data_IF_705693720309
#
_entry.id   IF_705693720309
#
_cell.length_a   1.000
_cell.length_b   1.000
_cell.length_c   1.000
_cell.angle_alpha   90.00
_cell.angle_beta   90.00
_cell.angle_gamma   90.00
#
_symmetry.space_group_name_H-M   'P 1'
#
loop_
_entity.id
_entity.type
_entity.pdbx_description
1 polymer ?
#
# COMPACT_ATOMS: atom_id res chain seq x y z
N UNK A 1 -14.95 -12.34 18.83
CA UNK A 1 -16.10 -11.16 18.41
C UNK A 1 -15.23 -11.16 17.34
N UNK A 2 -16.35 -10.56 16.19
CA UNK A 2 -16.31 -10.82 14.91
C UNK A 2 -15.87 -9.56 14.82
N UNK A 3 -15.06 -8.87 13.63
CA UNK A 3 -14.88 -7.42 13.13
C UNK A 3 -16.46 -6.47 13.60
N UNK A 4 -15.96 -5.49 14.22
CA UNK A 4 -16.63 -4.37 13.97
C UNK A 4 -16.42 -3.18 13.47
N UNK A 5 -18.04 -2.05 12.97
CA UNK A 5 -17.74 -1.59 12.33
C UNK A 5 -16.48 -0.46 12.09
N UNK A 6 -15.89 -0.24 13.43
CA UNK A 6 -14.87 0.55 14.13
C UNK A 6 -13.65 0.01 13.34
N UNK A 7 -13.32 -1.18 13.35
CA UNK A 7 -12.28 -1.98 12.44
C UNK A 7 -12.18 -1.80 11.51
N UNK A 8 -13.44 -2.09 10.77
CA UNK A 8 -13.39 -1.76 9.20
C UNK A 8 -13.11 -0.38 8.88
N UNK A 9 -13.73 0.33 9.62
CA UNK A 9 -13.47 2.15 9.36
C UNK A 9 -11.92 2.19 9.53
N UNK A 10 -11.00 1.75 10.13
CA UNK A 10 -9.48 1.64 10.45
C UNK A 10 -8.70 1.04 9.45
N UNK A 11 -9.64 0.31 8.79
CA UNK A 11 -9.07 -0.91 7.92
C UNK A 11 -8.74 0.22 6.84
N UNK A 12 -10.33 0.49 6.49
CA UNK A 12 -10.57 1.18 4.92
C UNK A 12 -9.64 2.38 5.40
N UNK A 13 -9.36 3.28 6.16
CA UNK A 13 -8.21 3.97 5.75
C UNK A 13 -6.55 3.82 5.68
N UNK A 14 -6.07 2.63 6.50
CA UNK A 14 -5.18 1.91 6.14
C UNK A 14 -4.91 1.55 4.66
N UNK A 15 -5.81 0.86 3.94
CA UNK A 15 -5.53 1.17 2.71
C UNK A 15 -5.67 1.90 1.89
N UNK A 16 -6.31 3.23 2.13
CA UNK A 16 -6.38 4.26 1.66
C UNK A 16 -4.94 5.55 1.31
N UNK A 17 -4.59 5.31 2.90
CA UNK A 17 -3.35 5.80 3.04
C UNK A 17 -2.33 4.80 2.29
N UNK A 18 -2.35 3.75 2.21
CA UNK A 18 -1.39 2.80 1.23
C UNK A 18 -1.15 3.79 -0.19
N UNK A 19 -2.54 3.70 -0.84
CA UNK A 19 -2.79 3.97 -2.10
C UNK A 19 -2.37 5.31 -2.37
N UNK A 20 -2.58 6.07 -1.62
CA UNK A 20 -1.57 7.48 -1.89
C UNK A 20 -0.52 7.78 -1.56
N UNK A 21 -0.25 6.90 -0.52
CA UNK A 21 1.63 6.94 -0.48
C UNK A 21 2.09 5.98 -2.01
N UNK A 22 1.56 5.53 -2.19
CA UNK A 22 1.86 4.16 -3.66
C UNK A 22 2.48 5.27 -4.87
N UNK A 23 1.15 6.31 -4.69
CA UNK A 23 0.73 7.55 -5.61
C UNK A 23 2.29 8.66 -5.60
N UNK A 24 2.45 8.67 -4.30
CA UNK A 24 3.00 10.04 -3.91
C UNK A 24 4.64 9.57 -3.84
N UNK A 25 4.71 8.34 -3.69
CA UNK A 25 6.56 7.62 -3.62
C UNK A 25 6.74 6.87 -4.86
N UNK A 26 6.08 6.79 -6.22
CA UNK A 26 6.54 6.16 -7.20
C UNK A 26 7.70 6.65 -7.62
N UNK A 27 7.69 8.08 -7.90
CA UNK A 27 8.73 8.47 -8.43
C UNK A 27 10.48 8.60 -7.49
N UNK A 28 10.22 7.84 -6.29
CA UNK A 28 11.60 7.27 -5.51
C UNK A 28 11.47 5.97 -5.49
N UNK A 29 10.77 5.19 -5.60
CA UNK A 29 10.39 3.29 -5.30
C UNK A 29 9.25 3.14 -6.15
N UNK A 30 9.25 2.96 -7.16
CA UNK A 30 8.81 2.80 -8.27
C UNK A 30 7.94 0.96 -7.90
N UNK A 31 9.18 0.75 -8.04
CA UNK A 31 9.03 -1.10 -8.01
C UNK A 31 8.60 -1.87 -6.41
N UNK A 32 8.57 -0.91 -5.40
CA UNK A 32 7.97 -1.48 -4.23
C UNK A 32 6.38 -0.48 -4.03
N UNK A 33 5.90 0.46 -4.15
CA UNK A 33 4.73 1.04 -4.58
C UNK A 33 4.08 0.38 -5.49
N UNK A 34 4.65 0.00 -6.89
CA UNK A 34 3.55 -1.16 -7.62
C UNK A 34 3.16 -2.57 -6.89
N UNK A 35 4.11 -2.63 -5.70
CA UNK A 35 4.54 -4.91 -5.29
C UNK A 35 2.92 -3.67 -4.07
N UNK A 36 3.14 -2.66 -3.38
CA UNK A 36 2.12 -2.20 -2.66
C UNK A 36 0.51 -2.19 -3.54
N UNK A 37 0.08 -1.91 -4.41
CA UNK A 37 -0.53 -1.20 -5.01
C UNK A 37 -1.59 -2.54 -5.63
N UNK A 38 -0.89 -3.31 -6.09
CA UNK A 38 -1.20 -5.15 -6.56
C UNK A 38 -1.90 -6.08 -5.22
N UNK A 39 -1.07 -5.98 -3.98
CA UNK A 39 -1.04 -6.37 -2.76
C UNK A 39 -2.17 -5.78 -1.83
N UNK A 40 -2.58 -4.81 -2.29
CA UNK A 40 -3.60 -3.87 -1.64
C UNK A 40 -4.86 -4.10 -2.75
N UNK A 41 -4.89 -4.94 -3.67
CA UNK A 41 -6.04 -5.61 -5.14
C UNK A 41 -6.14 -4.48 -5.78
N UNK A 42 -5.43 -3.68 -5.84
CA UNK A 42 -5.94 -2.60 -6.91
C UNK A 42 -5.03 -2.97 -8.21
N UNK A 43 -5.73 -2.68 -9.46
CA UNK A 43 -5.38 -3.09 -10.87
C UNK A 43 -4.45 -1.43 -11.61
N UNK A 44 -3.58 -1.76 -12.63
CA UNK A 44 -3.29 -0.70 -13.03
C UNK A 44 -1.67 -0.62 -12.04
N UNK A 45 -1.31 0.92 -12.33
CA UNK A 45 -0.28 1.12 -11.61
C UNK A 45 -0.64 2.68 -10.79
N UNK A 46 0.46 2.61 -10.06
CA UNK A 46 -0.12 4.27 -9.10
C UNK A 46 0.84 5.09 -9.72
N UNK A 47 1.28 5.03 -10.90
CA UNK A 47 2.22 5.44 -12.04
C UNK A 47 0.59 6.57 -12.91
N UNK A 48 0.15 5.44 -13.36
CA UNK A 48 -1.23 5.95 -14.07
C UNK A 48 -2.48 6.75 -13.28
N UNK A 49 -2.16 6.91 -12.16
CA UNK A 49 -3.22 7.55 -11.54
C UNK A 49 -2.81 9.09 -11.28
N UNK A 50 -1.68 9.37 -10.92
CA UNK A 50 -0.75 10.64 -11.45
C UNK A 50 -0.96 11.68 -9.50
N UNK A 51 -0.39 12.39 -9.51
CA UNK A 51 -0.36 13.39 -8.25
C UNK A 51 -2.46 13.49 -8.18
N UNK A 52 -2.63 13.86 -9.06
CA UNK A 52 -4.19 14.07 -9.25
C UNK A 52 -5.29 12.97 -8.38
N UNK A 53 -4.76 12.04 -8.71
CA UNK A 53 -4.83 10.90 -7.96
C UNK A 53 -4.65 10.43 -6.79
N UNK A 54 -4.01 11.48 -5.91
CA UNK A 54 -3.89 11.32 -4.74
C UNK A 54 -5.05 11.76 -3.54
N UNK A 55 -5.81 11.91 -4.14
CA UNK A 55 -6.79 12.39 -3.29
C UNK A 55 -7.61 11.41 -2.25
N UNK A 56 -8.15 11.71 -1.21
CA UNK A 56 -8.87 10.96 -0.10
C UNK A 56 -10.09 10.51 -1.14
N UNK A 57 -10.52 8.99 -0.60
CA UNK A 57 -11.49 8.36 -1.15
C UNK A 57 -11.86 7.43 -1.82
N UNK A 58 -10.05 7.13 -2.70
CA UNK A 58 -10.20 6.49 -4.10
C UNK A 58 -9.95 5.27 -3.92
N UNK A 59 -10.00 4.49 -2.64
CA UNK A 59 -9.71 2.82 -2.22
C UNK A 59 -11.19 2.42 -2.21
N UNK A 60 -11.52 1.29 -3.18
CA UNK A 60 -13.19 1.10 -3.57
C UNK A 60 -13.92 0.22 -2.80
N UNK A 61 -13.05 -0.50 -1.59
CA UNK A 61 -13.29 -1.63 -0.17
C UNK A 61 -13.94 -3.25 -1.32
N UNK A 62 -13.72 -3.85 0.26
CA UNK A 62 -14.10 -5.42 -0.65
C UNK A 62 -12.92 -5.61 -1.43
N UNK A 63 -11.91 -5.40 -1.74
CA UNK A 63 -10.51 -6.26 -2.74
C UNK A 63 -9.98 -7.00 -1.73
N UNK A 64 -9.74 -8.04 -2.31
CA UNK A 64 -8.69 -9.06 -1.70
C UNK A 64 -7.20 -8.24 -1.29
N UNK A 65 -7.35 -8.71 -0.38
CA UNK A 65 -5.64 -8.02 0.21
C UNK A 65 -4.60 -9.40 0.45
N UNK A 66 -3.54 -9.06 -0.34
CA UNK A 66 -2.73 -9.96 -0.33
C UNK A 66 -1.59 -9.83 0.38
N UNK A 67 -1.12 -11.07 1.37
CA UNK A 67 -0.23 -11.22 2.11
C UNK A 67 1.20 -11.19 1.24
N UNK A 68 2.02 -10.69 1.12
CA UNK A 68 3.86 -11.38 0.56
C UNK A 68 5.25 -11.09 1.40
N UNK A 69 5.86 -11.32 1.44
CA UNK A 69 7.05 -10.95 1.56
C UNK A 69 7.48 -9.86 1.95
N UNK A 70 8.20 -9.49 3.36
CA UNK A 70 8.42 -7.92 3.67
C UNK A 70 9.27 -7.43 2.47
N UNK A 71 8.58 -6.37 2.36
CA UNK A 71 8.74 -5.15 0.96
C UNK A 71 10.70 -4.53 1.51
N UNK A 72 10.78 -4.00 2.49
CA UNK A 72 11.90 -3.43 2.87
C UNK A 72 12.62 -4.53 3.90
N UNK A 73 13.43 -5.45 3.30
CA UNK A 73 14.33 -6.90 4.12
C UNK A 73 15.31 -5.55 4.93
N UNK A 74 15.50 -5.94 5.88
CA UNK A 74 16.53 -5.57 7.08
C UNK A 74 17.80 -5.44 6.80
N UNK A 75 18.42 -4.41 6.38
CA UNK A 75 20.20 -4.70 6.53
C UNK A 75 20.42 -5.24 8.25
N UNK A 76 21.69 -5.86 7.67
CA UNK A 76 22.05 -6.70 8.56
C UNK A 76 23.23 -6.14 8.97
N UNK A 77 23.39 -6.22 10.45
CA UNK A 77 25.09 -5.84 10.68
C UNK A 77 26.09 -6.09 10.12
N UNK A 78 27.20 -5.64 9.73
CA UNK A 78 28.18 -6.55 9.46
C UNK A 78 29.05 -7.22 10.18
N UNK A 79 29.07 -8.42 10.26
CA UNK A 79 30.02 -9.13 11.57
C UNK A 79 31.00 -8.63 11.87
N UNK A 80 31.75 -7.67 12.87
CA UNK A 80 32.63 -7.16 13.75
C UNK A 80 33.73 -8.73 13.07
N UNK A 81 34.60 -8.97 12.52
CA UNK A 81 35.90 -10.12 12.62
C UNK A 81 36.99 -9.75 13.22
#
# INVERSE_FOLDING_TARGET
>A
MEPGPALDAVMGDALEVLRIVSILATPAMPVTCAEIWKRIGLSGSPVDAGVAGATWGGYPGGLPVVKGDGLFPRIARASAD
#
